data_IF_539671300723
#
_entry.id   IF_539671300723
#
_cell.length_a   1.000
_cell.length_b   1.000
_cell.length_c   1.000
_cell.angle_alpha   90.00
_cell.angle_beta   90.00
_cell.angle_gamma   90.00
#
_symmetry.space_group_name_H-M   'P 1'
#
loop_
_entity.id
_entity.type
_entity.pdbx_description
1 polymer ?
#
# COMPACT_ATOMS: atom_id res chain seq x y z
N UNK A 1 35.69 14.50 37.46
CA UNK A 1 34.50 14.78 38.64
C UNK A 1 33.58 13.30 37.29
N UNK A 2 33.38 12.13 37.51
CA UNK A 2 32.46 11.24 36.87
C UNK A 2 31.14 11.64 37.26
N UNK A 3 30.41 12.09 36.37
CA UNK A 3 29.09 11.98 36.77
C UNK A 3 28.40 10.66 36.90
N UNK A 4 27.66 9.99 37.54
CA UNK A 4 26.98 9.04 37.82
C UNK A 4 25.69 9.22 36.84
N UNK A 5 25.60 8.52 35.87
CA UNK A 5 24.05 8.28 34.98
C UNK A 5 23.27 7.64 36.09
N UNK A 6 22.36 8.30 36.29
CA UNK A 6 21.05 7.58 37.29
C UNK A 6 20.09 6.71 36.23
N UNK A 7 20.22 5.65 36.18
CA UNK A 7 18.83 4.78 35.08
C UNK A 7 18.01 4.77 36.09
N UNK A 8 16.85 5.47 35.63
CA UNK A 8 15.15 5.00 36.29
C UNK A 8 14.51 4.28 35.42
N UNK A 9 15.01 2.68 36.36
CA UNK A 9 14.07 1.63 35.57
C UNK A 9 12.51 2.53 35.50
N UNK A 10 11.51 2.98 34.60
CA UNK A 10 10.37 2.88 34.52
C UNK A 10 9.82 1.12 34.29
N UNK A 11 9.54 0.73 35.33
CA UNK A 11 8.60 -0.67 34.81
C UNK A 11 7.52 -0.68 34.50
N UNK A 12 7.54 -0.35 32.53
CA UNK A 12 6.32 -0.52 32.26
C UNK A 12 4.98 -1.61 32.82
N UNK A 13 4.54 -2.09 33.47
CA UNK A 13 3.55 -2.83 33.38
C UNK A 13 3.05 -3.31 32.12
N UNK A 14 2.89 -4.20 31.39
CA UNK A 14 2.45 -4.48 30.20
C UNK A 14 0.86 -4.58 30.79
N UNK A 15 -0.14 -3.95 30.86
CA UNK A 15 -0.86 -4.36 31.37
C UNK A 15 -1.59 -5.15 30.47
N UNK A 16 -2.03 -6.13 31.19
CA UNK A 16 -3.18 -7.27 30.09
C UNK A 16 -4.41 -6.84 29.39
N UNK A 17 -3.91 -6.56 28.22
CA UNK A 17 -5.17 -5.37 27.23
C UNK A 17 -6.41 -6.27 28.08
N UNK A 18 -7.85 -5.64 28.11
CA UNK A 18 -8.76 -6.30 28.35
C UNK A 18 -9.03 -7.04 26.82
N UNK A 19 -9.71 -8.05 27.08
CA UNK A 19 -10.45 -8.81 26.10
C UNK A 19 -11.71 -8.95 25.53
N UNK A 20 -12.44 -8.54 24.96
CA UNK A 20 -13.79 -8.44 24.37
C UNK A 20 -14.09 -9.64 23.24
N UNK A 21 -14.76 -10.52 23.91
CA UNK A 21 -15.53 -12.09 23.46
C UNK A 21 -16.14 -11.25 21.92
N UNK A 22 -16.24 -11.27 20.73
CA UNK A 22 -17.34 -10.81 19.90
C UNK A 22 -18.68 -11.62 20.26
N UNK A 23 -18.29 -13.13 20.58
CA UNK A 23 -19.31 -13.97 20.95
C UNK A 23 -20.82 -14.00 22.45
N UNK A 24 -19.82 -12.77 23.17
CA UNK A 24 -20.30 -12.29 24.53
C UNK A 24 -21.23 -11.53 24.16
N UNK A 25 -20.84 -10.49 22.98
CA UNK A 25 -22.06 -9.50 22.39
C UNK A 25 -23.04 -10.08 20.95
N UNK A 26 -23.17 -11.44 21.43
CA UNK A 26 -24.40 -12.08 20.24
C UNK A 26 -23.54 -12.22 18.77
N UNK A 27 -22.42 -12.31 18.32
CA UNK A 27 -21.59 -12.94 17.48
C UNK A 27 -22.06 -13.83 17.36
N UNK A 28 -22.33 -14.44 15.72
CA UNK A 28 -22.56 -15.78 15.43
C UNK A 28 -21.87 -16.46 14.98
N UNK A 29 -20.73 -17.58 15.37
CA UNK A 29 -19.69 -18.01 15.01
C UNK A 29 -19.60 -19.04 14.03
N UNK A 30 -21.06 -19.14 13.97
CA UNK A 30 -21.38 -20.13 12.30
C UNK A 30 -21.54 -19.22 10.81
N UNK A 31 -21.55 -18.32 11.70
CA UNK A 31 -21.90 -17.24 9.88
C UNK A 31 -22.85 -17.11 9.15
N UNK A 32 -23.89 -17.90 10.25
CA UNK A 32 -25.54 -18.04 9.69
C UNK A 32 -25.83 -16.57 9.81
N UNK A 33 -25.93 -16.00 10.54
CA UNK A 33 -26.69 -14.59 11.36
C UNK A 33 -25.29 -13.20 11.16
N UNK A 34 -25.68 -12.15 10.32
CA UNK A 34 -24.69 -11.03 10.38
C UNK A 34 -24.70 -10.73 11.90
N UNK A 35 -23.02 -10.33 12.00
CA UNK A 35 -22.75 -10.33 13.44
C UNK A 35 -21.97 -9.03 13.48
N UNK A 36 -22.48 -7.84 12.45
CA UNK A 36 -22.09 -6.37 12.37
C UNK A 36 -21.82 -5.81 13.69
N UNK A 37 -23.57 -5.96 14.12
CA UNK A 37 -23.73 -5.05 15.42
C UNK A 37 -23.14 -5.38 16.75
N UNK A 38 -22.64 -6.75 16.65
CA UNK A 38 -22.00 -7.34 17.90
C UNK A 38 -20.53 -6.94 17.75
N UNK A 39 -20.18 -6.96 17.02
CA UNK A 39 -18.41 -6.54 16.15
C UNK A 39 -18.11 -5.39 16.64
N UNK A 40 -19.24 -4.20 16.19
CA UNK A 40 -19.01 -2.75 16.54
C UNK A 40 -19.51 -2.42 17.54
N UNK A 41 -20.48 -3.35 18.70
CA UNK A 41 -20.79 -2.94 19.97
C UNK A 41 -19.74 -3.46 21.06
N UNK A 42 -18.85 -4.38 20.74
CA UNK A 42 -17.62 -5.06 21.02
C UNK A 42 -16.55 -4.04 21.20
N UNK A 43 -16.35 -3.17 20.18
CA UNK A 43 -15.37 -2.44 19.83
C UNK A 43 -15.76 -0.88 20.54
N UNK A 44 -16.96 -0.55 20.39
CA UNK A 44 -17.37 0.33 21.41
C UNK A 44 -17.20 0.46 22.39
N UNK A 45 -17.91 -0.85 23.13
CA UNK A 45 -16.96 -1.18 24.91
C UNK A 45 -15.72 -0.97 24.93
N UNK A 46 -15.27 -1.87 24.02
CA UNK A 46 -13.44 -1.95 24.22
C UNK A 46 -12.89 -0.43 24.30
N UNK A 47 -13.21 0.36 23.63
CA UNK A 47 -13.02 2.13 23.49
C UNK A 47 -13.05 2.74 24.78
N UNK A 48 -14.90 2.18 24.69
CA UNK A 48 -14.88 3.01 25.54
C UNK A 48 -14.27 2.89 27.87
N UNK A 49 -13.52 1.77 26.59
CA UNK A 49 -13.16 1.11 28.87
C UNK A 49 -11.87 1.06 28.36
N UNK A 50 -10.91 2.37 28.04
CA UNK A 50 -9.61 2.60 27.67
C UNK A 50 -8.76 1.86 26.17
N UNK A 51 -9.64 1.15 25.79
CA UNK A 51 -9.44 0.38 24.28
C UNK A 51 -8.86 -1.08 24.73
N UNK A 52 -8.52 -2.14 24.44
CA UNK A 52 -8.46 -3.25 23.95
C UNK A 52 -8.01 -4.30 23.08
N UNK A 53 -8.51 -5.43 23.06
CA UNK A 53 -8.24 -6.49 22.07
C UNK A 53 -9.83 -6.79 21.99
N UNK A 54 -10.55 -6.91 21.00
CA UNK A 54 -11.77 -7.59 20.78
C UNK A 54 -11.28 -8.72 19.64
N UNK A 55 -11.69 -9.99 20.43
CA UNK A 55 -11.55 -11.09 20.09
C UNK A 55 -12.71 -11.79 18.93
N UNK A 56 -12.25 -12.52 17.83
CA UNK A 56 -13.11 -13.15 16.89
C UNK A 56 -12.51 -14.93 17.01
N UNK A 57 -13.13 -15.77 17.82
CA UNK A 57 -12.45 -17.22 17.64
C UNK A 57 -12.24 -17.65 16.11
N UNK A 58 -11.89 -19.10 16.46
CA UNK A 58 -12.54 -20.03 15.39
C UNK A 58 -13.13 -20.33 14.87
N UNK A 59 -13.76 -20.13 13.52
CA UNK A 59 -15.27 -19.79 13.31
C UNK A 59 -15.81 -19.42 11.98
N UNK A 60 -16.81 -19.00 11.76
CA UNK A 60 -17.41 -18.55 10.46
C UNK A 60 -18.29 -17.33 11.22
N UNK A 61 -17.58 -16.25 10.81
CA UNK A 61 -18.47 -14.64 11.08
C UNK A 61 -18.78 -14.21 9.83
N UNK A 62 -20.14 -13.48 9.93
CA UNK A 62 -20.94 -12.71 8.28
C UNK A 62 -20.56 -11.30 8.97
N UNK A 63 -20.65 -10.48 8.31
CA UNK A 63 -20.84 -9.16 8.88
C UNK A 63 -20.82 -7.90 7.41
N UNK A 64 -21.43 -6.62 8.18
CA UNK A 64 -21.25 -5.26 7.17
C UNK A 64 -19.85 -4.69 7.70
N UNK A 65 -19.91 -3.28 7.49
CA UNK A 65 -18.77 -2.34 7.61
C UNK A 65 -18.34 -2.79 9.24
N UNK A 66 -17.03 -2.68 9.73
CA UNK A 66 -16.89 -2.50 11.16
C UNK A 66 -16.02 -0.78 10.53
N UNK A 67 -16.09 -0.27 12.24
CA UNK A 67 -15.27 0.77 12.27
C UNK A 67 -14.69 0.45 13.67
N UNK A 68 -13.33 0.29 13.47
CA UNK A 68 -12.17 1.13 14.67
C UNK A 68 -12.30 1.70 15.07
N UNK A 69 -12.07 1.59 16.33
CA UNK A 69 -11.95 2.86 17.58
C UNK A 69 -10.46 2.83 18.43
N UNK A 70 -10.51 4.45 18.67
CA UNK A 70 -8.96 4.36 19.72
C UNK A 70 -9.23 3.67 20.44
N UNK A 71 -7.13 2.67 20.12
CA UNK A 71 -7.27 1.80 21.52
C UNK A 71 -7.35 0.68 21.12
N UNK A 72 -8.20 0.04 19.79
CA UNK A 72 -8.66 -1.14 19.98
C UNK A 72 -8.03 -2.28 18.79
N UNK A 73 -7.17 -2.87 19.08
CA UNK A 73 -7.08 -4.02 18.07
C UNK A 73 -7.83 -5.22 17.91
N UNK A 74 -8.58 -5.32 16.73
CA UNK A 74 -8.98 -6.67 16.16
C UNK A 74 -8.13 -7.66 16.23
N UNK A 75 -8.45 -8.74 16.88
CA UNK A 75 -7.83 -10.36 16.80
C UNK A 75 -8.74 -10.83 16.37
N UNK A 76 -8.21 -11.26 15.07
CA UNK A 76 -8.72 -12.67 14.28
C UNK A 76 -8.09 -14.02 14.57
N UNK A 77 -8.32 -14.75 15.35
CA UNK A 77 -7.66 -16.30 15.72
C UNK A 77 -7.18 -16.82 14.14
N UNK A 78 -6.48 -18.02 14.42
CA UNK A 78 -6.41 -18.48 13.07
C UNK A 78 -7.38 -19.72 13.11
N UNK A 79 -8.34 -20.12 12.13
CA UNK A 79 -9.23 -21.11 12.22
C UNK A 79 -10.56 -20.06 11.93
N UNK A 80 -10.28 -18.86 11.85
CA UNK A 80 -11.57 -17.64 12.32
C UNK A 80 -11.46 -16.95 10.73
N UNK A 81 -12.73 -17.18 9.95
CA UNK A 81 -13.36 -16.20 8.62
C UNK A 81 -14.17 -15.36 8.99
N UNK A 82 -13.67 -13.97 8.69
CA UNK A 82 -14.94 -12.88 8.72
C UNK A 82 -14.82 -12.34 7.14
N UNK A 83 -16.41 -12.79 6.47
CA UNK A 83 -16.81 -12.64 5.84
C UNK A 83 -17.91 -11.46 5.38
N UNK A 84 -17.30 -10.78 4.58
CA UNK A 84 -17.74 -9.44 4.88
C UNK A 84 -19.11 -9.38 3.61
N UNK A 85 -20.28 -8.91 3.70
CA UNK A 85 -21.41 -9.26 2.80
C UNK A 85 -21.67 -8.34 1.84
N UNK A 86 -21.72 -8.85 0.73
CA UNK A 86 -21.48 -8.30 -0.61
C UNK A 86 -22.82 -7.18 -1.17
N UNK A 87 -23.67 -6.98 0.03
CA UNK A 87 -24.66 -6.19 -0.28
C UNK A 87 -24.24 -4.27 -0.36
N UNK A 88 -24.38 -4.05 -1.45
CA UNK A 88 -24.32 -2.46 -1.52
C UNK A 88 -24.82 -1.77 -0.69
N UNK A 89 -26.42 -1.90 -0.21
CA UNK A 89 -26.72 -1.44 0.63
C UNK A 89 -26.14 -1.27 2.30
N UNK A 90 -25.24 -2.47 2.37
CA UNK A 90 -24.65 -2.32 3.75
C UNK A 90 -23.50 -0.95 4.02
N UNK A 91 -23.25 -0.75 2.78
CA UNK A 91 -22.06 0.35 1.96
C UNK A 91 -22.62 1.79 1.65
N UNK A 92 -23.02 2.73 1.77
CA UNK A 92 -23.77 3.66 1.82
C UNK A 92 -22.33 4.51 1.88
N UNK A 93 -22.41 5.66 0.85
CA UNK A 93 -21.59 6.73 0.81
C UNK A 93 -20.81 7.35 1.81
N UNK A 94 -20.21 7.82 2.80
CA UNK A 94 -20.15 8.14 4.20
C UNK A 94 -19.14 9.49 3.72
N UNK A 95 -19.64 10.11 4.71
CA UNK A 95 -18.87 11.76 5.10
C UNK A 95 -18.71 11.46 6.41
N UNK A 96 -16.73 11.58 6.92
CA UNK A 96 -16.45 11.28 8.02
C UNK A 96 -16.11 12.82 8.50
N UNK A 97 -16.42 13.29 10.00
CA UNK A 97 -15.67 14.27 9.87
C UNK A 97 -14.34 14.19 11.02
N UNK A 98 -13.15 14.77 10.42
CA UNK A 98 -11.90 14.18 10.77
C UNK A 98 -11.91 14.88 12.20
N UNK A 99 -10.92 15.14 13.36
CA UNK A 99 -10.59 15.48 14.48
C UNK A 99 -9.97 17.02 14.11
N UNK A 100 -9.62 17.59 12.96
CA UNK A 100 -9.27 18.97 12.54
C UNK A 100 -10.77 19.24 12.27
N UNK A 101 -11.86 19.20 12.50
CA UNK A 101 -12.89 19.23 11.40
C UNK A 101 -13.42 19.59 10.38
N UNK A 102 -12.56 19.24 9.66
CA UNK A 102 -12.78 18.78 7.75
C UNK A 102 -13.68 17.76 7.90
N UNK A 103 -14.43 17.12 6.74
CA UNK A 103 -14.78 16.37 6.07
C UNK A 103 -14.19 15.38 5.36
N UNK A 104 -14.28 14.53 5.17
CA UNK A 104 -13.55 13.29 4.28
C UNK A 104 -14.97 12.73 3.60
N UNK A 105 -15.30 12.55 2.81
CA UNK A 105 -16.23 11.91 1.36
C UNK A 105 -15.53 10.81 1.01
N UNK A 106 -16.33 9.87 1.07
CA UNK A 106 -15.85 8.67 0.77
C UNK A 106 -17.27 7.62 -0.34
N UNK A 107 -17.19 7.40 -1.97
CA UNK A 107 -18.10 7.08 -2.62
C UNK A 107 -18.83 5.37 -1.97
N UNK A 108 -18.04 4.92 -1.24
CA UNK A 108 -18.85 3.73 -0.42
C UNK A 108 -18.70 3.68 1.40
N UNK A 109 -18.99 3.26 1.89
CA UNK A 109 -18.61 2.32 3.04
C UNK A 109 -17.28 1.88 3.46
N UNK A 110 -15.84 1.99 3.90
CA UNK A 110 -14.87 0.26 3.88
C UNK A 110 -15.51 -0.29 4.31
N UNK A 111 -14.86 -1.92 3.98
CA UNK A 111 -15.11 -3.26 4.74
C UNK A 111 -14.85 -2.60 5.85
N UNK A 112 -13.55 -2.37 6.21
CA UNK A 112 -13.28 -1.88 7.72
C UNK A 112 -12.62 -0.22 7.70
N UNK A 113 -12.59 0.45 8.44
CA UNK A 113 -12.22 1.82 8.58
C UNK A 113 -11.52 2.48 9.89
N UNK A 114 -10.66 3.13 9.74
CA UNK A 114 -10.12 3.83 10.89
C UNK A 114 -9.99 5.24 10.49
N UNK A 115 -10.90 6.17 10.64
CA UNK A 115 -10.42 7.53 10.20
C UNK A 115 -10.14 8.64 11.46
N UNK A 116 -9.25 9.42 11.70
CA UNK A 116 -9.08 9.94 12.84
C UNK A 116 -8.65 9.53 13.85
N UNK A 117 -8.12 7.73 14.16
CA UNK A 117 -8.10 7.05 15.04
C UNK A 117 -7.25 7.47 15.50
N UNK A 118 -6.22 6.10 16.62
CA UNK A 118 -5.04 6.19 17.10
C UNK A 118 -5.12 5.32 17.93
N UNK A 119 -4.25 4.58 17.80
CA UNK A 119 -3.39 3.06 18.47
C UNK A 119 -4.56 1.91 18.11
N UNK A 120 -4.98 1.93 16.82
CA UNK A 120 -5.68 0.59 16.39
C UNK A 120 -5.23 -0.25 14.99
N UNK A 121 -5.58 -1.59 15.15
CA UNK A 121 -4.80 -2.69 14.63
C UNK A 121 -5.84 -3.73 14.29
N UNK A 122 -5.44 -4.26 13.40
CA UNK A 122 -5.58 -6.42 13.32
C UNK A 122 -4.72 -7.02 13.31
N UNK A 123 -4.89 -8.09 14.11
CA UNK A 123 -3.68 -9.06 14.29
C UNK A 123 -4.67 -10.44 13.88
N UNK A 124 -3.05 -11.68 14.36
CA UNK A 124 -4.01 -12.57 14.21
C UNK A 124 -3.57 -13.52 12.89
N UNK A 125 -3.97 -14.79 12.53
CA UNK A 125 -4.05 -15.44 11.85
C UNK A 125 -5.11 -16.09 10.89
N UNK A 126 -6.08 -15.46 11.16
CA UNK A 126 -7.53 -15.76 10.42
C UNK A 126 -7.69 -14.96 9.21
N UNK A 127 -8.32 -15.44 8.41
CA UNK A 127 -8.76 -14.86 6.62
C UNK A 127 -9.95 -13.55 6.38
N UNK A 128 -9.87 -12.51 6.30
CA UNK A 128 -10.64 -11.59 6.07
C UNK A 128 -10.91 -11.72 4.07
N UNK A 129 -12.49 -11.77 4.19
CA UNK A 129 -13.18 -12.39 2.94
C UNK A 129 -14.24 -11.35 2.08
N UNK A 130 -13.59 -10.57 1.41
CA UNK A 130 -14.35 -9.19 0.75
C UNK A 130 -15.44 -9.59 -0.66
N UNK A 131 -15.30 -11.09 -0.44
CA UNK A 131 -16.13 -11.02 -2.08
C UNK A 131 -16.33 -10.14 -2.60
N UNK A 132 -15.10 -9.75 -3.26
CA UNK A 132 -14.81 -8.92 -4.28
C UNK A 132 -15.52 -9.49 -5.58
N UNK A 133 -15.61 -10.67 -6.07
CA UNK A 133 -16.10 -11.04 -7.68
C UNK A 133 -17.52 -10.66 -7.94
N UNK A 134 -18.15 -10.09 -6.61
CA UNK A 134 -19.91 -10.36 -7.00
C UNK A 134 -19.45 -8.40 -7.25
N UNK A 135 -18.55 -7.69 -6.50
CA UNK A 135 -18.03 -6.31 -6.66
C UNK A 135 -17.63 -5.58 -8.17
N UNK A 136 -16.93 -6.75 -8.58
CA UNK A 136 -16.16 -6.54 -9.79
C UNK A 136 -17.00 -6.55 -11.04
N UNK A 137 -18.53 -7.51 -10.86
CA UNK A 137 -19.34 -7.77 -11.96
C UNK A 137 -20.30 -6.89 -11.71
N UNK A 138 -20.72 -6.19 -11.03
CA UNK A 138 -21.80 -5.51 -10.55
C UNK A 138 -21.28 -4.00 -10.83
N UNK A 139 -19.93 -3.88 -10.47
CA UNK A 139 -18.89 -2.14 -10.59
C UNK A 139 -18.00 -2.15 -11.04
N UNK A 140 -17.82 -2.77 -12.45
CA UNK A 140 -16.51 -2.53 -13.19
C UNK A 140 -16.03 -1.41 -13.15
N UNK A 141 -14.60 -1.03 -13.53
CA UNK A 141 -14.45 0.53 -14.06
C UNK A 141 -14.94 0.65 -15.06
N UNK A 142 -14.58 2.22 -14.56
CA UNK A 142 -14.36 3.19 -13.64
C UNK A 142 -15.14 3.15 -12.65
N UNK A 143 -16.07 2.45 -12.20
CA UNK A 143 -16.65 2.45 -10.77
C UNK A 143 -15.61 2.26 -9.57
N UNK A 144 -16.05 2.94 -8.82
CA UNK A 144 -15.59 2.74 -7.44
C UNK A 144 -16.37 2.20 -6.89
N UNK A 145 -15.63 1.02 -5.82
CA UNK A 145 -16.13 -0.17 -5.28
C UNK A 145 -15.69 0.33 -3.82
N UNK A 146 -16.43 -0.64 -2.68
CA UNK A 146 -15.52 -0.39 -1.58
C UNK A 146 -14.11 -0.44 -1.63
N UNK A 147 -13.37 0.71 -0.21
CA UNK A 147 -12.19 -0.36 0.12
C UNK A 147 -12.47 -1.22 0.85
N UNK A 148 -11.14 -2.15 0.91
CA UNK A 148 -10.93 -3.25 1.91
C UNK A 148 -10.81 -2.65 3.53
N UNK A 149 -9.67 -2.61 4.00
CA UNK A 149 -9.05 -1.57 4.40
C UNK A 149 -8.84 -0.35 4.65
N UNK A 150 -9.28 0.91 4.92
CA UNK A 150 -9.10 1.98 5.14
C UNK A 150 -8.92 2.54 6.10
N UNK A 151 -7.71 3.11 6.51
CA UNK A 151 -7.33 4.33 7.64
C UNK A 151 -7.11 6.19 6.84
N UNK A 152 -7.19 6.90 7.67
CA UNK A 152 -7.15 8.45 6.88
C UNK A 152 -6.86 9.42 8.47
N UNK A 153 -6.09 10.23 8.24
CA UNK A 153 -5.50 11.07 9.28
C UNK A 153 -5.52 9.96 10.97
N UNK A 154 -4.89 9.12 10.99
CA UNK A 154 -4.63 8.48 11.72
C UNK A 154 -3.58 8.11 11.95
N UNK A 155 -2.74 7.40 13.61
CA UNK A 155 -1.86 7.03 14.24
C UNK A 155 -1.63 5.99 15.01
N UNK A 156 -0.63 5.60 14.31
CA UNK A 156 -0.21 4.02 15.19
C UNK A 156 -1.18 2.84 14.64
N UNK A 157 -0.57 2.90 13.41
CA UNK A 157 -1.94 1.43 13.06
C UNK A 157 -0.92 0.28 12.82
N UNK A 158 -1.18 -0.54 13.30
CA UNK A 158 -0.96 -2.33 13.23
C UNK A 158 -1.58 -3.32 12.63
N UNK A 159 -1.04 -3.58 11.57
CA UNK A 159 -1.61 -4.96 10.79
C UNK A 159 -0.79 -6.18 10.23
N UNK A 160 -1.45 -7.27 11.45
CA UNK A 160 0.14 -8.80 11.72
C UNK A 160 -0.60 -9.78 11.26
N UNK A 161 -0.26 -10.72 10.50
CA UNK A 161 -0.25 -12.22 10.43
C UNK A 161 -1.62 -12.56 9.71
N UNK A 162 -2.62 -11.52 9.41
CA UNK A 162 -4.05 -11.84 8.53
C UNK A 162 -3.86 -12.06 7.32
N UNK A 163 -4.48 -12.78 6.57
CA UNK A 163 -5.14 -12.71 5.30
C UNK A 163 -6.29 -12.26 4.77
N UNK A 164 -5.67 -11.22 4.13
CA UNK A 164 -6.97 -10.20 2.97
C UNK A 164 -7.04 -11.49 2.07
N UNK A 165 -8.14 -11.57 1.59
CA UNK A 165 -8.53 -12.26 0.07
C UNK A 165 -9.98 -11.29 -0.62
N UNK A 166 -10.06 -11.65 -1.70
CA UNK A 166 -11.08 -10.73 -3.00
C UNK A 166 -11.13 -9.61 -2.31
N UNK A 167 -11.01 -8.66 -2.20
CA UNK A 167 -11.21 -7.03 -1.97
C UNK A 167 -11.95 -6.77 -3.21
N UNK A 168 -13.17 -5.85 -2.69
CA UNK A 168 -13.88 -5.57 -3.63
C UNK A 168 -12.81 -4.50 -4.48
N UNK A 169 -11.82 -3.60 -3.43
CA UNK A 169 -10.89 -2.45 -4.48
C UNK A 169 -9.20 -2.99 -4.06
N UNK A 170 -8.59 -1.50 -3.51
CA UNK A 170 -7.45 -1.82 -2.64
C UNK A 170 -7.68 -2.43 -1.21
N UNK A 171 -6.87 -3.22 -1.17
CA UNK A 171 -6.74 -4.07 0.48
C UNK A 171 -6.61 -3.24 1.60
N UNK A 172 -4.74 -2.94 1.37
CA UNK A 172 -4.63 -1.57 2.43
C UNK A 172 -4.67 -0.62 2.06
N UNK A 173 -5.57 0.51 2.10
CA UNK A 173 -5.71 1.92 1.81
C UNK A 173 -5.14 2.80 2.92
N UNK A 174 -3.99 3.54 3.21
CA UNK A 174 -3.67 4.17 4.32
C UNK A 174 -3.51 5.66 3.94
N UNK A 175 -4.05 6.25 4.21
CA UNK A 175 -3.52 7.91 3.79
C UNK A 175 -3.61 8.76 5.12
N UNK A 176 -2.46 9.55 5.07
CA UNK A 176 -2.25 11.44 5.71
C UNK A 176 -1.61 10.75 7.27
N UNK A 177 -1.57 8.99 7.34
CA UNK A 177 -1.08 8.47 8.64
C UNK A 177 0.31 8.53 8.88
N UNK A 178 0.59 8.05 10.18
CA UNK A 178 1.51 8.06 10.57
C UNK A 178 1.73 6.82 11.58
N UNK A 179 3.32 6.42 11.85
CA UNK A 179 3.57 5.38 12.81
C UNK A 179 2.58 3.91 12.33
N UNK A 180 2.96 3.43 11.12
CA UNK A 180 2.35 2.31 10.59
C UNK A 180 3.64 1.05 10.59
N UNK A 181 2.91 0.34 10.82
CA UNK A 181 3.72 -1.21 10.84
C UNK A 181 2.82 -2.35 10.42
N UNK A 182 3.51 -2.99 9.24
CA UNK A 182 2.87 -3.85 8.22
C UNK A 182 3.49 -4.91 8.49
N UNK A 183 3.11 -6.37 9.22
CA UNK A 183 3.92 -7.44 9.33
C UNK A 183 3.09 -8.68 8.57
N UNK A 184 4.03 -9.78 7.61
CA UNK A 184 3.79 -10.96 8.30
C UNK A 184 2.34 -11.16 7.16
N UNK A 185 1.63 -10.01 6.48
CA UNK A 185 -0.15 -10.31 5.85
C UNK A 185 -0.05 -11.19 4.57
N UNK A 186 -0.64 -11.55 4.68
CA UNK A 186 -1.32 -12.40 3.22
C UNK A 186 -2.19 -11.64 2.41
N UNK A 187 -1.86 -11.52 1.25
CA UNK A 187 -3.04 -10.47 0.43
C UNK A 187 -3.26 -11.35 -0.77
N UNK A 188 -4.95 -11.79 -1.07
CA UNK A 188 -4.96 -12.71 -2.33
C UNK A 188 -5.82 -12.01 -2.73
N UNK A 189 -5.64 -11.68 -4.59
CA UNK A 189 -6.60 -11.73 -5.59
C UNK A 189 -6.25 -11.94 -6.92
N UNK A 190 -7.66 -12.92 -7.24
CA UNK A 190 -7.34 -13.53 -8.43
C UNK A 190 -6.77 -12.17 -9.54
N UNK A 191 -6.01 -12.56 -10.22
CA UNK A 191 -5.25 -11.03 -11.03
C UNK A 191 -5.88 -11.20 -12.47
N UNK A 192 -6.79 -11.93 -12.52
CA UNK A 192 -7.39 -11.60 -13.72
C UNK A 192 -8.91 -12.26 -13.65
N UNK A 193 -9.71 -12.03 -13.03
CA UNK A 193 -11.45 -12.46 -12.78
C UNK A 193 -11.96 -11.44 -13.85
N UNK A 194 -12.06 -12.47 -15.27
CA UNK A 194 -12.20 -12.18 -16.77
C UNK A 194 -12.14 -10.48 -17.08
N UNK A 195 -10.67 -10.13 -16.43
CA UNK A 195 -10.70 -8.86 -16.79
C UNK A 195 -11.59 -7.50 -15.96
N UNK A 196 -11.97 -8.11 -15.14
CA UNK A 196 -12.85 -7.08 -14.06
C UNK A 196 -12.06 -6.57 -12.80
N UNK A 197 -11.22 -7.40 -12.50
CA UNK A 197 -10.44 -7.94 -11.04
C UNK A 197 -9.83 -6.69 -10.81
N UNK A 198 -10.12 -5.33 -11.92
CA UNK A 198 -8.84 -4.56 -11.74
C UNK A 198 -8.86 -3.39 -9.95
N UNK A 199 -7.91 -2.80 -9.90
CA UNK A 199 -7.75 -1.81 -8.97
C UNK A 199 -8.05 -2.70 -7.53
N UNK A 200 -6.82 -3.66 -7.38
CA UNK A 200 -7.16 -4.34 -6.62
C UNK A 200 -5.96 -4.31 -5.64
N UNK A 201 -4.66 -3.40 -5.57
CA UNK A 201 -3.76 -3.05 -5.07
C UNK A 201 -3.76 -3.31 -3.53
N UNK A 202 -2.26 -3.94 -3.43
CA UNK A 202 -1.87 -4.88 -2.02
C UNK A 202 -2.10 -3.89 -1.03
N UNK A 203 -1.25 -2.78 -0.90
CA UNK A 203 -0.79 -1.96 -0.33
C UNK A 203 -0.60 -0.59 -0.48
N UNK A 204 -1.52 0.09 -0.39
CA UNK A 204 -1.71 1.45 -1.11
C UNK A 204 -1.58 2.44 -0.03
N UNK A 205 -0.61 3.54 0.24
CA UNK A 205 -0.01 4.32 1.02
C UNK A 205 0.13 5.35 0.48
N UNK A 206 -0.64 6.87 0.60
CA UNK A 206 -0.84 7.88 0.02
C UNK A 206 -0.32 8.82 1.23
N UNK A 207 0.29 9.70 1.24
CA UNK A 207 1.12 10.66 2.26
C UNK A 207 0.97 10.29 3.40
N UNK A 208 1.94 9.25 4.00
CA UNK A 208 2.33 8.43 5.08
C UNK A 208 3.65 8.67 5.66
N UNK A 209 3.58 8.44 6.91
CA UNK A 209 5.30 8.94 7.58
C UNK A 209 5.56 7.96 8.61
N UNK A 210 6.79 7.60 8.53
CA UNK A 210 6.86 6.32 9.34
C UNK A 210 6.15 4.80 9.15
N UNK A 211 6.49 4.47 8.12
CA UNK A 211 5.80 3.31 7.64
C UNK A 211 6.82 2.06 7.05
N UNK A 212 6.65 0.79 7.91
CA UNK A 212 7.49 0.06 7.75
C UNK A 212 6.15 -1.11 7.57
N UNK A 213 6.71 -2.37 6.17
CA UNK A 213 6.14 -3.02 5.67
C UNK A 213 7.01 -4.77 5.95
N UNK A 214 7.05 -5.27 6.21
CA UNK A 214 7.61 -6.15 6.21
C UNK A 214 7.67 -7.64 6.15
N UNK A 215 7.82 -8.58 5.80
CA UNK A 215 7.27 -10.30 5.31
C UNK A 215 6.07 -10.12 4.85
N UNK A 216 5.45 -9.58 4.20
CA UNK A 216 4.04 -9.31 3.32
C UNK A 216 4.36 -10.27 1.73
N UNK A 217 3.38 -11.46 2.00
CA UNK A 217 2.99 -11.81 0.71
C UNK A 217 1.38 -11.39 -0.07
N UNK A 218 1.70 -10.67 -1.65
CA UNK A 218 1.03 -10.35 -2.08
C UNK A 218 0.96 -10.85 -3.60
N UNK A 219 -0.27 -11.14 -3.68
CA UNK A 219 -0.94 -11.86 -4.92
C UNK A 219 -1.90 -10.90 -5.52
N UNK A 220 -1.66 -10.03 -6.67
CA UNK A 220 -3.37 -9.33 -6.62
C UNK A 220 -3.55 -9.22 -8.11
N UNK A 221 -4.33 -7.85 -8.91
CA UNK A 221 -5.04 -7.78 -10.24
C UNK A 221 -3.88 -6.77 -10.45
N UNK A 222 -3.25 -5.73 -9.40
CA UNK A 222 -2.45 -4.17 -9.82
C UNK A 222 -1.84 -4.31 -9.25
N UNK A 223 -1.12 -3.01 -8.62
CA UNK A 223 0.65 -2.96 -7.64
C UNK A 223 0.22 -3.35 -6.55
N UNK A 224 1.78 -4.50 -6.40
CA UNK A 224 1.36 -5.07 -4.76
C UNK A 224 1.58 -4.44 -3.64
N UNK A 225 2.43 -3.14 -3.81
CA UNK A 225 2.89 -2.35 -2.82
C UNK A 225 2.36 -0.86 -3.98
N UNK A 226 1.98 0.49 -3.50
CA UNK A 226 1.94 1.54 -4.16
C UNK A 226 2.04 2.61 -3.30
N UNK A 227 3.20 3.71 -3.08
CA UNK A 227 3.26 4.45 -2.72
C UNK A 227 2.58 6.03 -3.19
N UNK A 228 2.00 6.48 -2.86
CA UNK A 228 1.65 8.46 -3.13
C UNK A 228 1.86 8.96 -2.28
N UNK A 229 2.19 10.25 -3.03
CA UNK A 229 1.79 11.22 -2.46
C UNK A 229 0.83 12.29 -2.44
N UNK A 230 -0.25 12.75 -2.25
CA UNK A 230 -1.42 13.53 -2.53
C UNK A 230 -1.36 14.87 -2.07
N UNK A 231 -2.19 15.45 -1.67
CA UNK A 231 -2.56 16.86 -1.14
C UNK A 231 -3.21 17.77 -2.12
N UNK A 232 -4.10 18.47 -1.70
CA UNK A 232 -4.70 19.88 -2.32
C UNK A 232 -3.54 20.47 -2.20
N UNK A 233 -3.39 21.79 -3.29
CA UNK A 233 -2.46 22.41 -3.96
C UNK A 233 -1.06 23.52 -2.63
N UNK A 234 -1.87 23.09 -1.94
CA UNK A 234 -1.87 24.11 -0.41
C UNK A 234 -1.74 23.23 0.83
N UNK A 235 -2.26 21.81 0.64
CA UNK A 235 -1.66 20.88 1.63
C UNK A 235 -1.11 19.61 1.07
N UNK A 236 0.33 19.77 0.48
CA UNK A 236 1.20 19.30 0.08
C UNK A 236 2.11 18.48 0.89
N UNK A 237 1.22 16.50 1.13
CA UNK A 237 2.00 16.02 2.79
C UNK A 237 2.56 14.97 1.62
N UNK A 238 3.88 14.69 1.92
CA UNK A 238 5.20 13.60 1.31
C UNK A 238 5.14 12.49 1.99
N UNK A 239 4.81 11.52 1.22
CA UNK A 239 5.02 9.99 1.89
C UNK A 239 6.94 9.96 1.84
N UNK A 240 7.23 9.68 3.30
CA UNK A 240 8.35 9.71 3.34
C UNK A 240 9.15 8.75 4.93
N UNK A 241 10.27 8.39 5.02
CA UNK A 241 10.51 7.68 6.11
C UNK A 241 9.42 6.23 6.24
N UNK A 242 9.74 5.46 5.08
CA UNK A 242 9.58 4.32 4.72
C UNK A 242 10.16 2.87 4.48
N UNK A 243 10.14 2.33 4.95
CA UNK A 243 10.97 0.70 4.85
C UNK A 243 9.91 -0.54 4.63
N UNK A 244 10.28 -0.82 3.38
CA UNK A 244 9.70 -2.26 2.64
C UNK A 244 10.85 -3.43 3.00
N UNK A 245 10.73 -4.52 3.55
CA UNK A 245 11.54 -5.27 3.63
C UNK A 245 11.20 -6.91 3.66
N UNK A 246 11.80 -7.83 3.41
CA UNK A 246 11.46 -9.37 3.17
C UNK A 246 10.16 -9.94 2.82
N UNK A 247 9.63 -8.61 1.73
CA UNK A 247 8.31 -9.08 0.97
C UNK A 247 8.66 -9.83 -0.09
N UNK A 248 7.31 -10.54 -0.42
CA UNK A 248 7.29 -11.92 -1.85
C UNK A 248 5.80 -11.41 -2.46
N UNK A 249 6.18 -10.88 -3.53
CA UNK A 249 5.09 -10.25 -4.29
C UNK A 249 5.13 -11.00 -5.89
N UNK A 250 3.70 -12.08 -5.52
CA UNK A 250 4.03 -13.02 -6.75
C UNK A 250 2.94 -13.01 -7.99
N UNK A 251 1.71 -11.91 -7.90
CA UNK A 251 1.34 -11.18 -8.75
C UNK A 251 1.09 -9.71 -8.83
N UNK A 252 1.43 -9.06 -10.13
CA UNK A 252 0.48 -7.60 -9.08
C UNK A 252 0.87 -6.72 -11.14
N UNK A 253 0.41 -5.65 -10.83
CA UNK A 253 1.00 -4.59 -12.00
C UNK A 253 2.00 -4.12 -11.98
N UNK A 254 2.85 -3.89 -10.69
CA UNK A 254 4.31 -3.79 -10.04
C UNK A 254 5.04 -4.38 -8.61
N UNK A 255 6.06 -4.70 -8.85
CA UNK A 255 6.01 -5.31 -7.50
C UNK A 255 6.30 -4.22 -6.07
N UNK A 256 6.95 -2.96 -6.30
CA UNK A 256 6.78 -1.90 -5.51
C UNK A 256 6.50 -0.53 -6.87
N UNK A 257 5.78 0.05 -6.61
CA UNK A 257 4.81 0.75 -7.14
C UNK A 257 5.26 2.69 -6.38
N UNK A 258 6.03 3.75 -7.22
CA UNK A 258 5.95 4.86 -6.69
C UNK A 258 5.23 5.99 -7.48
N UNK A 259 4.13 7.14 -7.18
CA UNK A 259 3.40 7.59 -7.91
C UNK A 259 2.11 6.53 -8.23
N UNK A 260 0.87 7.42 -8.93
CA UNK A 260 1.32 8.29 -9.71
C UNK A 260 1.02 9.85 -8.96
N UNK A 261 0.58 9.66 -8.22
CA UNK A 261 -0.08 11.14 -7.76
C UNK A 261 1.32 11.27 -6.49
N UNK A 262 2.12 12.43 -7.17
CA UNK A 262 3.03 12.53 -6.70
C UNK A 262 3.18 14.07 -6.30
N UNK A 263 2.35 15.04 -5.99
CA UNK A 263 2.52 16.63 -5.78
C UNK A 263 2.93 16.28 -4.25
N UNK A 264 2.88 15.84 -3.10
CA UNK A 264 3.34 16.10 -2.27
C UNK A 264 4.71 15.64 -1.64
N UNK A 265 5.19 14.72 -2.97
CA UNK A 265 6.89 14.56 -2.65
C UNK A 265 6.88 12.77 -2.18
N UNK A 266 7.83 12.43 -2.75
CA UNK A 266 8.19 10.95 -1.89
C UNK A 266 9.35 10.86 -2.18
N UNK A 267 9.89 10.84 -0.81
CA UNK A 267 11.41 10.59 -0.30
C UNK A 267 11.93 10.42 1.19
N UNK A 268 13.08 9.71 1.36
CA UNK A 268 13.59 8.72 2.21
C UNK A 268 12.83 7.48 2.04
N UNK A 269 12.99 6.41 0.85
CA UNK A 269 12.26 5.44 1.07
C UNK A 269 13.57 4.16 0.53
N UNK A 270 13.31 3.23 1.52
CA UNK A 270 13.93 2.38 1.23
C UNK A 270 13.23 0.84 0.96
N UNK A 271 13.58 0.04 -0.37
CA UNK A 271 13.13 -1.41 -0.19
C UNK A 271 14.07 -2.36 -0.50
N UNK A 272 13.92 -3.61 0.22
CA UNK A 272 14.94 -4.59 0.30
C UNK A 272 14.74 -6.09 0.46
N UNK A 273 15.49 -7.10 0.06
CA UNK A 273 15.64 -8.11 0.99
C UNK A 273 14.36 -8.49 -0.13
N UNK A 274 13.93 -8.33 -1.21
CA UNK A 274 12.11 -8.64 -1.72
C UNK A 274 12.55 -10.11 -2.84
N UNK A 275 11.27 -10.28 -3.47
CA UNK A 275 11.15 -11.53 -4.37
C UNK A 275 10.35 -11.25 -4.90
N UNK A 276 10.52 -10.62 -6.38
CA UNK A 276 9.42 -10.50 -7.29
C UNK A 276 8.87 -11.40 -8.17
N UNK A 277 7.83 -12.04 -8.30
CA UNK A 277 8.07 -13.16 -9.37
C UNK A 277 6.40 -12.65 -10.18
N UNK A 278 6.35 -13.04 -11.81
CA UNK A 278 5.46 -12.95 -12.13
C UNK A 278 4.93 -11.42 -12.30
N UNK A 279 5.21 -10.65 -11.55
CA UNK A 279 4.39 -9.19 -11.65
C UNK A 279 4.85 -8.94 -13.23
N UNK A 280 3.69 -7.58 -13.60
CA UNK A 280 3.99 -7.39 -14.83
C UNK A 280 4.83 -6.14 -14.65
N UNK A 281 5.62 -5.11 -13.93
CA UNK A 281 6.91 -4.70 -14.10
C UNK A 281 7.44 -5.08 -12.47
N UNK A 282 8.80 -4.58 -12.17
CA UNK A 282 9.59 -5.23 -11.13
C UNK A 282 9.23 -3.49 -10.14
N UNK A 283 10.33 -2.64 -10.06
CA UNK A 283 10.60 -1.28 -9.58
C UNK A 283 9.76 -0.44 -10.35
N UNK A 284 9.00 0.07 -10.25
CA UNK A 284 8.29 0.95 -11.17
C UNK A 284 7.74 2.52 -10.44
N UNK A 285 8.71 3.92 -11.02
CA UNK A 285 8.19 5.39 -10.58
C UNK A 285 7.52 5.64 -11.93
N UNK A 286 6.35 5.89 -11.70
CA UNK A 286 5.26 6.71 -12.57
C UNK A 286 4.68 8.40 -11.94
N UNK A 287 4.49 9.32 -12.78
CA UNK A 287 4.03 10.63 -12.84
C UNK A 287 4.12 11.08 -14.24
N UNK A 288 3.75 12.60 -14.74
CA UNK A 288 3.37 13.33 -15.57
C UNK A 288 3.67 14.41 -15.14
N UNK A 289 3.76 15.58 -16.31
CA UNK A 289 3.80 16.94 -16.23
C UNK A 289 2.77 17.73 -15.32
N UNK A 290 1.81 16.86 -15.43
CA UNK A 290 0.56 17.70 -14.15
C UNK A 290 0.52 17.53 -12.98
N UNK A 291 1.59 16.57 -12.72
CA UNK A 291 1.25 16.25 -11.12
C UNK A 291 2.31 16.92 -9.94
N UNK A 292 3.66 17.20 -10.13
CA UNK A 292 4.31 18.46 -9.31
C UNK A 292 5.33 17.00 -8.37
N UNK A 293 5.93 17.67 -7.61
CA UNK A 293 6.21 17.19 -6.57
C UNK A 293 7.86 16.61 -6.60
N UNK A 294 8.62 16.31 -5.71
CA UNK A 294 10.60 16.25 -5.51
C UNK A 294 10.47 14.37 -5.56
N UNK A 295 10.84 12.92 -6.13
CA UNK A 295 10.78 11.98 -5.65
C UNK A 295 12.32 11.80 -6.10
N UNK A 296 12.61 11.46 -4.66
CA UNK A 296 14.48 11.45 -4.36
C UNK A 296 14.45 10.93 -2.94
N UNK A 297 15.71 10.52 -2.89
CA UNK A 297 16.37 9.93 -1.88
C UNK A 297 15.75 8.07 -1.47
N UNK A 298 16.00 7.81 -2.92
CA UNK A 298 15.41 6.44 -2.77
C UNK A 298 16.45 5.17 -3.01
N UNK A 299 16.24 4.13 -1.82
CA UNK A 299 17.09 3.00 -2.37
C UNK A 299 16.35 1.54 -2.60
N UNK A 300 16.95 0.99 -3.20
CA UNK A 300 16.14 -0.37 -3.71
C UNK A 300 17.63 -1.09 -3.46
N UNK A 301 17.28 -2.31 -2.50
CA UNK A 301 18.67 -3.27 -2.42
C UNK A 301 18.41 -4.96 -2.34
N UNK A 302 19.18 -5.67 -2.72
CA UNK A 302 18.54 -7.01 -3.03
C UNK A 302 17.02 -7.47 -3.36
N UNK A 303 17.07 -7.09 -4.43
CA UNK A 303 15.71 -7.29 -5.10
C UNK A 303 16.32 -8.44 -6.41
N UNK A 304 15.24 -10.24 -6.08
CA UNK A 304 15.39 -10.63 -6.72
C UNK A 304 14.01 -11.05 -7.93
N UNK A 305 14.21 -10.11 -9.06
CA UNK A 305 13.01 -10.85 -10.12
C UNK A 305 13.05 -11.37 -10.85
N UNK A 306 12.25 -12.72 -10.67
CA UNK A 306 11.70 -13.64 -11.26
C UNK A 306 10.43 -13.79 -12.15
N UNK A 307 10.63 -13.69 -13.75
CA UNK A 307 10.22 -14.00 -14.86
C UNK A 307 8.92 -12.70 -14.37
N UNK A 308 9.68 -11.54 -14.24
CA UNK A 308 8.88 -10.14 -15.05
C UNK A 308 8.46 -9.88 -16.07
N UNK A 309 7.09 -9.78 -16.17
CA UNK A 309 6.71 -9.40 -17.45
C UNK A 309 7.22 -8.37 -18.83
N UNK A 310 7.18 -7.67 -18.00
CA UNK A 310 7.43 -5.90 -18.97
C UNK A 310 8.87 -5.59 -18.40
N UNK A 311 8.98 -4.39 -18.14
CA UNK A 311 10.25 -3.84 -17.79
C UNK A 311 10.83 -4.24 -16.09
N UNK A 312 12.26 -3.86 -15.74
CA UNK A 312 12.57 -5.06 -14.42
C UNK A 312 12.94 -3.57 -13.58
N UNK A 313 13.39 -2.61 -13.78
CA UNK A 313 13.23 -1.14 -13.62
C UNK A 313 12.68 -0.31 -14.29
N UNK A 314 11.83 0.47 -13.97
CA UNK A 314 10.86 1.66 -15.13
C UNK A 314 10.75 2.89 -14.22
N UNK A 315 11.05 3.47 -14.95
CA UNK A 315 10.83 5.37 -14.19
C UNK A 315 10.25 5.68 -15.40
N UNK A 316 9.42 6.52 -15.58
CA UNK A 316 8.15 7.18 -16.58
C UNK A 316 7.90 8.60 -16.26
N UNK A 317 8.05 9.70 -16.79
CA UNK A 317 7.69 11.21 -16.45
C UNK A 317 6.08 11.14 -17.44
N UNK A 318 5.75 10.47 -18.49
CA UNK A 318 4.80 10.72 -18.95
C UNK A 318 3.11 10.22 -18.84
N UNK A 319 3.53 9.24 -17.50
CA UNK A 319 2.43 8.23 -17.42
C UNK A 319 0.84 9.10 -17.32
N UNK A 320 -0.04 8.09 -18.12
CA UNK A 320 -1.40 8.71 -18.69
C UNK A 320 -2.66 7.49 -18.23
N UNK A 321 -2.44 6.59 -17.54
CA UNK A 321 -2.66 6.08 -16.76
C UNK A 321 -3.63 4.44 -18.05
N UNK A 322 -2.84 4.45 -18.90
CA UNK A 322 -3.08 3.87 -19.90
C UNK A 322 -2.06 2.71 -20.18
N UNK A 323 -0.88 3.13 -19.75
CA UNK A 323 0.06 1.85 -19.85
C UNK A 323 0.67 1.50 -20.45
N UNK A 324 0.78 2.99 -21.50
CA UNK A 324 1.14 3.10 -23.19
C UNK A 324 2.65 3.00 -23.51
N UNK A 325 2.84 2.54 -24.83
CA UNK A 325 4.19 2.72 -24.85
C UNK A 325 5.01 3.99 -24.20
N UNK A 326 6.29 3.56 -23.64
CA UNK A 326 6.87 4.94 -22.88
C UNK A 326 8.31 5.69 -24.47
N UNK A 327 8.17 4.64 -25.40
CA UNK A 327 9.18 4.70 -26.05
C UNK A 327 8.98 6.17 -27.47
N UNK A 328 7.95 7.05 -26.81
CA UNK A 328 7.52 8.61 -27.82
C UNK A 328 9.22 9.36 -27.95
N UNK A 329 9.99 9.35 -28.47
CA UNK A 329 9.95 10.39 -28.82
C UNK A 329 9.85 12.11 -29.01
N UNK A 330 8.64 12.19 -28.86
CA UNK A 330 8.27 13.35 -29.44
C UNK A 330 7.42 14.41 -28.66
N UNK A 331 8.39 13.97 -27.22
CA UNK A 331 8.08 15.15 -26.15
C UNK A 331 8.59 16.66 -26.21
N UNK A 332 7.53 17.35 -26.47
CA UNK A 332 8.06 18.78 -26.28
C UNK A 332 8.96 19.07 -25.42
N UNK A 333 9.16 20.29 -24.93
CA UNK A 333 10.29 21.03 -24.11
C UNK A 333 8.86 21.93 -23.23
N UNK A 334 8.74 21.74 -22.28
CA UNK A 334 7.49 23.21 -21.88
C UNK A 334 8.43 23.86 -20.10
N UNK A 335 7.80 25.05 -20.39
CA UNK A 335 8.17 25.70 -19.02
C UNK A 335 8.36 24.92 -17.73
N UNK A 336 9.19 25.21 -16.71
CA UNK A 336 9.35 24.42 -15.81
C UNK A 336 8.02 24.96 -14.86
N UNK A 337 7.04 24.50 -13.85
CA UNK A 337 5.96 24.79 -13.60
C UNK A 337 5.93 23.94 -11.79
N UNK A 338 4.83 24.47 -10.94
CA UNK A 338 4.65 24.09 -9.86
C UNK A 338 4.75 22.29 -9.92
N UNK A 339 3.90 21.65 -11.18
CA UNK A 339 3.64 20.60 -11.90
C UNK A 339 4.25 20.03 -12.28
N UNK A 340 5.52 20.72 -12.83
CA UNK A 340 6.70 20.17 -13.58
C UNK A 340 7.12 18.81 -12.05
N UNK A 341 7.42 17.53 -12.09
CA UNK A 341 7.72 16.65 -11.66
C UNK A 341 9.51 16.85 -11.20
N UNK A 342 10.23 16.28 -10.41
CA UNK A 342 11.53 16.16 -10.59
C UNK A 342 11.53 14.75 -9.68
N UNK A 343 12.70 13.76 -10.78
CA UNK A 343 13.07 12.62 -10.36
C UNK A 343 14.75 12.52 -10.34
N UNK A 344 15.03 12.26 -9.10
CA UNK A 344 16.66 12.35 -8.75
C UNK A 344 16.75 11.72 -7.82
N UNK A 345 18.64 11.40 -7.92
CA UNK A 345 18.71 10.88 -6.45
C UNK A 345 18.59 9.36 -5.75
N UNK A 346 18.44 8.41 -7.03
CA UNK A 346 17.82 7.17 -6.66
C UNK A 346 19.04 5.78 -6.85
N UNK A 347 18.83 5.26 -6.17
CA UNK A 347 19.93 4.35 -5.70
C UNK A 347 19.56 2.57 -5.58
N UNK A 348 20.16 1.72 -6.60
CA UNK A 348 19.98 0.49 -6.94
C UNK A 348 20.40 -0.10 -6.45
N UNK A 349 20.97 -1.30 -5.94
CA UNK A 349 22.02 -2.08 -5.59
C UNK A 349 21.78 -3.27 -5.62
N UNK A 350 22.66 -4.50 -6.01
CA UNK A 350 22.12 -5.96 -6.19
C UNK A 350 20.70 -6.28 -6.56
N UNK A 351 20.70 -5.80 -7.84
CA UNK A 351 18.72 -6.13 -8.43
C UNK A 351 19.27 -7.14 -9.60
N UNK A 352 18.69 -8.18 -9.65
CA UNK A 352 19.25 -8.95 -10.42
C UNK A 352 17.63 -10.48 -10.69
N UNK A 353 17.95 -11.03 -11.91
CA UNK A 353 17.29 -12.09 -12.60
C UNK A 353 16.62 -11.78 -13.83
N UNK A 354 15.57 -11.87 -14.35
CA UNK A 354 14.82 -11.86 -15.70
C UNK A 354 13.69 -11.01 -15.63
N UNK A 355 13.26 -10.10 -16.98
CA UNK A 355 12.16 -9.54 -17.03
C UNK A 355 12.12 -9.89 -18.49
N UNK A 356 11.12 -9.24 -19.32
CA UNK A 356 10.08 -9.68 -20.51
C UNK A 356 10.27 -8.55 -21.35
N UNK A 357 11.12 -7.47 -21.21
CA UNK A 357 11.20 -5.93 -21.85
C UNK A 357 12.52 -5.70 -21.15
N UNK A 358 12.58 -4.22 -21.36
CA UNK A 358 13.83 -3.35 -21.00
C UNK A 358 14.21 -3.65 -19.45
N UNK A 359 14.91 -3.67 -19.32
CA UNK A 359 15.67 -4.73 -17.49
C UNK A 359 15.82 -3.28 -16.88
N UNK A 360 16.18 -1.92 -17.71
CA UNK A 360 16.56 -0.73 -17.39
C UNK A 360 15.23 0.22 -18.44
N UNK A 361 14.28 0.68 -17.96
CA UNK A 361 13.18 2.12 -19.07
C UNK A 361 13.77 3.40 -17.63
N UNK A 362 14.15 4.29 -18.39
CA UNK A 362 14.06 5.41 -17.90
C UNK A 362 13.98 6.41 -18.97
N UNK A 363 12.59 7.37 -18.24
CA UNK A 363 11.65 8.06 -19.34
C UNK A 363 11.96 9.33 -18.70
N UNK A 364 12.32 10.47 -19.14
CA UNK A 364 11.72 11.93 -18.55
C UNK A 364 11.65 12.58 -19.13
N UNK A 365 11.54 13.88 -18.61
CA UNK A 365 10.77 15.06 -19.60
C UNK A 365 12.10 16.16 -20.16
N UNK A 366 12.02 17.08 -21.15
CA UNK A 366 13.20 17.38 -21.48
C UNK A 366 13.42 18.72 -20.76
N UNK A 367 12.33 19.13 -20.10
CA UNK A 367 12.85 20.29 -19.11
C UNK A 367 13.27 19.62 -17.31
N UNK A 368 13.18 18.51 -16.90
CA UNK A 368 13.00 17.89 -15.71
C UNK A 368 13.40 16.58 -16.24
N UNK A 369 14.76 16.49 -17.07
CA UNK A 369 15.66 14.90 -17.04
C UNK A 369 15.59 14.21 -15.98
N UNK A 370 15.59 12.42 -15.51
CA UNK A 370 15.71 11.86 -15.13
C UNK A 370 17.29 12.25 -14.20
N UNK A 371 17.55 12.14 -13.25
CA UNK A 371 18.78 12.51 -13.44
C UNK A 371 19.74 11.69 -11.77
N UNK A 372 20.74 12.02 -12.06
CA UNK A 372 21.69 10.97 -10.66
C UNK A 372 21.33 9.84 -10.47
N UNK A 373 21.34 8.88 -11.47
CA UNK A 373 20.56 7.36 -11.28
C UNK A 373 21.95 6.35 -10.65
N UNK A 374 21.97 5.65 -9.87
CA UNK A 374 22.87 4.64 -9.99
C UNK A 374 22.59 3.05 -9.42
N UNK A 375 22.77 2.56 -10.52
CA UNK A 375 22.15 0.79 -10.50
C UNK A 375 23.34 0.10 -10.86
N UNK A 376 24.17 -0.14 -9.53
CA UNK A 376 25.25 -1.26 -8.82
C UNK A 376 24.58 -2.78 -8.32
N UNK A 377 26.27 -3.41 -8.86
CA UNK A 377 25.14 -4.82 -8.98
C UNK A 377 24.20 -5.41 -9.80
N UNK A 378 24.23 -5.04 -10.40
CA UNK A 378 22.72 -5.30 -11.68
C UNK A 378 22.91 -6.18 -12.96
N UNK A 379 22.47 -7.43 -12.33
CA UNK A 379 22.10 -8.25 -13.35
C UNK A 379 20.83 -9.11 -13.86
N UNK A 380 19.65 -8.04 -13.82
CA UNK A 380 18.60 -8.16 -14.69
C UNK A 380 18.52 -8.60 -16.22
N UNK A 381 18.02 -9.83 -16.97
CA UNK A 381 18.42 -10.24 -18.41
C UNK A 381 17.11 -9.92 -18.73
N UNK A 382 16.56 -9.43 -19.75
CA UNK A 382 15.75 -9.38 -20.83
C UNK A 382 15.40 -10.89 -21.55
N UNK A 383 14.07 -11.00 -21.02
CA UNK A 383 13.70 -12.74 -22.32
C UNK A 383 13.55 -12.47 -23.53
N UNK A 384 13.20 -11.43 -23.86
CA UNK A 384 13.13 -10.53 -25.05
C UNK A 384 13.96 -10.22 -25.81
N UNK A 385 15.60 -10.34 -25.26
CA UNK A 385 16.51 -9.55 -25.68
C UNK A 385 16.84 -7.80 -25.95
N UNK A 386 15.64 -7.50 -25.67
CA UNK A 386 15.83 -6.01 -25.37
C UNK A 386 16.74 -5.55 -24.34
N UNK A 387 17.18 -4.11 -24.79
CA UNK A 387 18.41 -3.68 -23.89
C UNK A 387 17.97 -2.46 -23.19
N UNK A 388 18.71 -1.68 -22.44
CA UNK A 388 18.12 -0.66 -21.62
C UNK A 388 17.61 0.54 -22.60
N UNK A 389 16.55 0.92 -22.45
CA UNK A 389 16.41 2.58 -22.64
C UNK A 389 16.39 3.65 -22.18
N UNK A 390 16.68 4.37 -22.50
CA UNK A 390 17.14 5.52 -21.81
C UNK A 390 16.61 6.77 -22.38
N UNK A 391 16.07 8.34 -22.08
CA UNK A 391 15.61 9.44 -22.83
C UNK A 391 15.47 10.24 -21.90
N UNK A 392 15.88 11.49 -22.32
CA UNK A 392 15.79 12.65 -21.28
C UNK A 392 16.16 12.26 -19.90
N UNK A 393 17.55 12.12 -19.67
CA UNK A 393 18.32 11.54 -18.48
C UNK A 393 19.85 11.89 -18.51
N UNK A 394 20.32 12.02 -16.99
CA UNK A 394 21.49 13.08 -16.64
C UNK A 394 22.30 12.24 -16.04
N UNK A 395 23.52 11.51 -16.13
CA UNK A 395 24.45 11.08 -14.73
C UNK A 395 23.47 9.67 -14.63
N UNK A 396 23.50 8.69 -15.33
CA UNK A 396 23.19 7.78 -15.33
C UNK A 396 24.43 6.58 -15.55
N UNK A 397 24.30 6.02 -14.12
CA UNK A 397 25.33 4.97 -13.78
C UNK A 397 24.64 3.53 -13.93
N UNK A 398 25.17 2.19 -14.51
CA UNK A 398 24.70 0.86 -14.40
C UNK A 398 26.04 0.05 -14.20
N UNK A 399 26.12 -0.23 -13.47
CA UNK A 399 27.59 -1.27 -12.97
C UNK A 399 29.09 -0.20 -12.97
N UNK A 400 28.89 0.83 -12.45
CA UNK A 400 29.67 1.52 -12.73
C UNK A 400 30.29 2.26 -13.86
N UNK A 401 29.38 1.79 -15.39
CA UNK A 401 29.45 2.24 -16.48
C UNK A 401 28.74 3.80 -16.73
N UNK A 402 28.78 4.69 -17.19
CA UNK A 402 28.17 6.10 -17.67
C UNK A 402 27.33 5.81 -19.30
N UNK A 403 26.11 5.52 -18.74
CA UNK A 403 25.18 5.60 -19.77
C UNK A 403 24.72 6.60 -20.72
#
# INVERSE_FOLDING_TARGET
MFRLSLTILITISAANAAIYNVTLFGADPSGTRPSTDAINLAISTAAANNGGIVHLSAGSYSTGPIELMDGVVLDIAPGCVVTFLPDPQLYPPITVKLPDGKLRHLAFTPLIRATGKRNVGIKGGGILEGNGPIWWDRLPPPASRPFFFYAFDSHNIVLTGITIRNSPMFNVHICDSTGITITGITIFNPPDWKGKGANTDGINCNSCRQLHISGATIHTGDDCIALDAGGKRNKRIATTNVLIENCHMTAGHAGVSIGSVTTGGLHNITVRNSLFENTKRGLFIKTNRLRGGLIRDIRYSNINMNNVKGEGIAVAMVYNAKHQDYHDRNIPREPIKDTTPFIYEIEYDGISGTCGNEPVLLVGLPESPVRNIHINNFSVRSLKHKGNYLYNTQNIYINDQKQ
#
